data_IF_604733446647
#
_entry.id   IF_604733446647
#
_cell.length_a   1.000
_cell.length_b   1.000
_cell.length_c   1.000
_cell.angle_alpha   90.00
_cell.angle_beta   90.00
_cell.angle_gamma   90.00
#
_symmetry.space_group_name_H-M   'P 1'
#
loop_
_entity.id
_entity.type
_entity.pdbx_description
1 polymer ?
#
# COMPACT_ATOMS: atom_id res chain seq x y z
N UNK A 1 32.18 16.54 -14.89
CA UNK A 1 31.31 15.57 -15.18
C UNK A 1 29.62 17.19 -14.91
N UNK A 2 28.89 16.79 -15.50
CA UNK A 2 27.74 18.01 -16.10
C UNK A 2 26.77 17.81 -15.64
N UNK A 3 25.55 18.67 -14.89
CA UNK A 3 24.40 18.28 -14.28
C UNK A 3 23.34 17.88 -15.50
N UNK A 4 23.97 19.16 -16.77
CA UNK A 4 22.69 18.85 -17.53
C UNK A 4 23.00 17.63 -18.36
N UNK A 5 23.92 17.00 -18.26
CA UNK A 5 24.51 15.67 -19.14
C UNK A 5 23.61 14.79 -18.24
N UNK A 6 23.14 14.90 -17.26
CA UNK A 6 22.66 13.48 -16.69
C UNK A 6 21.44 14.09 -17.08
N UNK A 7 20.98 14.72 -16.37
CA UNK A 7 19.68 15.41 -17.12
C UNK A 7 18.63 15.23 -18.34
N UNK A 8 19.35 15.80 -19.52
CA UNK A 8 19.22 15.69 -20.33
C UNK A 8 19.82 14.03 -21.42
N UNK A 9 20.39 13.98 -21.01
CA UNK A 9 21.55 12.73 -21.86
C UNK A 9 21.74 11.42 -20.81
N UNK A 10 21.38 11.36 -19.84
CA UNK A 10 21.54 10.34 -18.76
C UNK A 10 22.39 9.77 -19.25
N UNK A 11 23.61 10.97 -18.97
CA UNK A 11 25.05 10.12 -18.85
C UNK A 11 25.56 9.19 -18.00
N UNK A 12 25.43 8.03 -17.91
CA UNK A 12 26.37 7.16 -17.28
C UNK A 12 27.46 7.40 -16.21
N UNK A 13 28.47 8.31 -16.76
CA UNK A 13 29.29 8.91 -15.54
C UNK A 13 28.67 9.89 -14.68
N UNK A 14 27.91 10.56 -15.03
CA UNK A 14 27.33 11.77 -14.84
C UNK A 14 26.06 11.28 -13.79
N UNK A 15 25.42 10.09 -13.92
CA UNK A 15 24.37 9.45 -13.09
C UNK A 15 25.25 8.43 -12.00
N UNK A 16 26.53 8.13 -12.00
CA UNK A 16 26.98 7.05 -11.45
C UNK A 16 28.11 8.60 -10.46
N UNK A 17 28.23 9.44 -10.24
CA UNK A 17 28.36 10.57 -9.39
C UNK A 17 27.45 11.08 -8.95
N UNK A 18 26.00 11.22 -9.16
CA UNK A 18 25.20 11.42 -8.66
C UNK A 18 24.76 10.47 -7.55
N UNK A 19 24.94 9.13 -8.16
CA UNK A 19 24.30 8.42 -7.09
C UNK A 19 25.44 8.12 -6.05
N UNK A 20 27.15 8.51 -6.09
CA UNK A 20 27.60 8.34 -5.31
C UNK A 20 27.56 9.77 -4.58
N UNK A 21 27.19 10.67 -4.48
CA UNK A 21 26.59 11.95 -3.97
C UNK A 21 25.37 11.99 -2.97
N UNK A 22 24.64 10.80 -3.69
CA UNK A 22 23.57 10.64 -2.82
C UNK A 22 23.94 9.73 -1.82
N UNK A 23 24.40 9.01 -1.40
CA UNK A 23 25.20 8.14 -0.42
C UNK A 23 25.57 8.61 0.29
N UNK A 24 26.56 9.77 -0.19
CA UNK A 24 27.41 10.45 0.73
C UNK A 24 26.47 11.63 1.48
N UNK A 25 24.61 11.86 1.10
CA UNK A 25 24.35 13.18 1.31
C UNK A 25 23.20 12.42 2.27
N UNK A 26 22.40 11.19 2.32
CA UNK A 26 21.06 10.96 2.49
C UNK A 26 21.81 10.86 4.29
N UNK A 27 20.73 11.04 5.33
CA UNK A 27 21.11 10.78 6.66
C UNK A 27 21.24 8.81 7.10
N UNK A 28 22.01 9.11 7.79
CA UNK A 28 22.68 7.44 8.30
C UNK A 28 23.49 7.16 9.50
N UNK A 29 23.49 6.03 10.03
CA UNK A 29 24.41 6.24 11.34
C UNK A 29 25.53 6.46 10.74
N UNK A 30 26.59 6.64 9.63
CA UNK A 30 27.90 6.59 9.43
C UNK A 30 27.67 8.26 8.59
N UNK A 31 27.12 8.83 8.45
CA UNK A 31 26.55 10.10 8.14
C UNK A 31 26.61 11.25 8.97
N UNK A 32 27.55 11.68 9.29
CA UNK A 32 27.61 12.79 10.31
C UNK A 32 27.07 14.11 9.65
N UNK A 33 27.35 14.17 8.76
CA UNK A 33 26.73 16.08 7.76
C UNK A 33 26.06 15.46 6.59
N UNK A 34 24.59 15.06 7.43
CA UNK A 34 23.50 14.65 5.88
C UNK A 34 23.54 16.20 5.33
N UNK A 35 22.95 16.00 4.00
CA UNK A 35 22.40 17.10 2.85
C UNK A 35 21.71 16.62 2.38
N UNK A 36 20.23 17.48 2.87
CA UNK A 36 18.97 16.89 2.34
C UNK A 36 18.58 18.38 0.93
N UNK A 37 19.59 18.94 0.48
CA UNK A 37 19.30 19.84 -0.94
C UNK A 37 20.42 18.50 -1.66
N UNK A 38 21.35 17.87 -1.47
CA UNK A 38 21.86 17.31 -2.06
C UNK A 38 21.48 15.79 -2.52
N UNK A 39 21.21 15.01 -1.59
CA UNK A 39 20.05 14.27 -1.54
C UNK A 39 18.87 14.21 -2.31
N UNK A 40 18.21 15.17 -2.04
CA UNK A 40 16.90 14.86 -2.65
C UNK A 40 16.98 15.20 -4.13
N UNK A 41 17.79 16.47 -4.37
CA UNK A 41 17.47 17.00 -5.99
C UNK A 41 18.37 15.10 -6.64
N UNK A 42 19.91 15.18 -6.03
CA UNK A 42 20.33 13.60 -6.81
C UNK A 42 19.03 12.62 -7.09
N UNK A 43 18.61 12.31 -6.10
CA UNK A 43 17.13 11.01 -5.87
C UNK A 43 16.53 11.46 -6.67
N UNK A 44 15.85 12.92 -6.78
CA UNK A 44 14.89 13.35 -8.21
C UNK A 44 15.75 12.90 -9.39
N UNK A 45 16.81 13.26 -10.08
CA UNK A 45 17.48 13.22 -10.77
C UNK A 45 17.78 12.04 -11.67
N UNK A 46 18.25 10.71 -10.36
CA UNK A 46 18.14 9.68 -10.87
C UNK A 46 17.15 9.01 -10.92
N UNK A 47 15.85 9.22 -10.18
CA UNK A 47 14.35 8.76 -10.73
C UNK A 47 13.81 9.35 -11.74
N UNK A 48 14.55 10.51 -12.49
CA UNK A 48 14.04 11.06 -13.84
C UNK A 48 12.19 11.56 -14.13
N UNK A 49 11.76 11.49 -14.79
CA UNK A 49 10.43 11.63 -15.31
C UNK A 49 9.26 10.55 -14.27
N UNK A 50 9.61 9.52 -13.37
CA UNK A 50 8.94 8.79 -12.81
C UNK A 50 7.86 8.19 -13.60
N UNK A 51 7.86 7.97 -15.09
CA UNK A 51 7.47 7.16 -15.61
C UNK A 51 8.40 5.18 -15.67
N UNK A 52 7.56 4.39 -15.88
CA UNK A 52 7.63 3.17 -15.99
C UNK A 52 9.05 2.97 -16.37
N UNK A 53 9.53 3.12 -17.77
CA UNK A 53 10.89 2.97 -17.71
C UNK A 53 11.99 3.47 -17.03
N UNK A 54 11.79 5.35 -16.60
CA UNK A 54 12.92 5.89 -16.16
C UNK A 54 12.91 4.72 -14.34
N UNK A 55 11.64 4.26 -13.97
CA UNK A 55 11.99 3.45 -12.86
C UNK A 55 12.74 1.88 -13.07
N UNK A 56 12.41 1.75 -13.86
CA UNK A 56 12.65 0.28 -14.19
C UNK A 56 14.38 -0.05 -14.45
N UNK A 57 15.02 1.65 -15.20
CA UNK A 57 16.32 1.96 -15.15
C UNK A 57 16.92 2.15 -14.07
N UNK A 58 16.50 3.07 -12.74
CA UNK A 58 16.47 3.67 -11.78
C UNK A 58 17.09 2.11 -10.90
N UNK A 59 16.08 1.49 -11.24
CA UNK A 59 16.23 -0.63 -10.34
C UNK A 59 16.97 -0.91 -10.74
N UNK A 60 17.63 -1.24 -11.97
CA UNK A 60 18.44 -2.12 -12.77
C UNK A 60 19.87 -1.01 -12.33
N UNK A 61 20.00 0.14 -12.39
CA UNK A 61 21.15 0.49 -12.64
C UNK A 61 21.90 1.00 -11.09
N UNK A 62 21.30 1.20 -10.01
CA UNK A 62 21.45 2.02 -8.99
C UNK A 62 20.90 1.38 -7.95
N UNK A 63 20.63 -0.06 -7.28
CA UNK A 63 19.95 -0.86 -6.47
C UNK A 63 20.61 -0.41 -5.02
N UNK A 64 21.77 0.02 -5.04
CA UNK A 64 22.48 0.58 -3.45
C UNK A 64 21.57 2.30 -2.88
N UNK A 65 21.41 2.91 -4.31
CA UNK A 65 20.40 3.89 -3.63
C UNK A 65 19.43 3.85 -3.30
N UNK A 66 18.35 2.89 -3.84
CA UNK A 66 17.21 2.39 -3.35
C UNK A 66 17.17 1.45 -2.13
N UNK A 67 18.29 0.88 -1.65
CA UNK A 67 18.40 0.59 -0.55
C UNK A 67 18.91 1.69 0.49
N UNK A 68 19.54 2.18 0.36
CA UNK A 68 19.75 3.50 1.22
C UNK A 68 18.63 4.18 1.32
N UNK A 69 17.83 4.35 0.91
CA UNK A 69 16.85 5.28 0.46
C UNK A 69 15.51 4.44 1.56
N UNK A 70 15.34 2.99 1.05
CA UNK A 70 14.68 2.28 1.83
C UNK A 70 14.92 2.34 3.27
N UNK A 71 16.28 2.15 3.18
CA UNK A 71 16.84 2.13 4.89
C UNK A 71 16.57 3.80 5.60
N UNK A 72 16.27 4.64 5.00
CA UNK A 72 16.31 5.52 5.80
C UNK A 72 15.24 5.60 5.90
N UNK A 73 13.79 5.45 4.97
CA UNK A 73 12.43 5.52 4.54
C UNK A 73 12.01 4.61 6.18
N UNK A 74 12.13 3.28 6.03
CA UNK A 74 11.71 2.28 7.18
C UNK A 74 12.94 1.59 8.07
N UNK A 75 14.01 2.79 8.75
CA UNK A 75 14.35 3.32 9.83
C UNK A 75 13.56 2.97 10.99
N UNK A 76 13.20 2.23 11.98
CA UNK A 76 12.89 2.65 13.51
C UNK A 76 13.10 3.77 13.99
N UNK A 77 12.23 4.87 14.78
CA UNK A 77 12.98 6.16 15.44
C UNK A 77 12.02 6.45 16.34
N UNK A 78 11.99 6.89 17.72
CA UNK A 78 11.34 7.78 18.58
C UNK A 78 10.89 9.09 18.29
N UNK A 79 9.96 9.28 18.82
CA UNK A 79 9.63 10.70 18.66
C UNK A 79 10.60 11.80 18.57
N UNK A 80 11.33 11.42 19.36
CA UNK A 80 12.38 12.10 19.76
C UNK A 80 13.54 12.38 18.60
N UNK A 81 14.14 11.18 18.12
CA UNK A 81 15.25 10.72 16.82
C UNK A 81 14.77 11.44 15.44
N UNK A 82 12.66 11.72 15.65
CA UNK A 82 12.40 12.30 14.54
C UNK A 82 12.72 13.68 14.33
N UNK A 83 12.17 13.91 15.74
CA UNK A 83 12.45 15.59 15.73
C UNK A 83 14.03 16.21 15.59
N UNK A 84 14.95 15.63 16.16
CA UNK A 84 16.40 15.71 16.07
C UNK A 84 17.05 15.60 14.74
N UNK A 85 16.69 14.91 13.63
CA UNK A 85 16.53 14.48 12.32
C UNK A 85 15.90 15.41 11.72
N UNK A 86 14.66 16.41 11.87
CA UNK A 86 13.97 17.18 11.64
C UNK A 86 15.19 18.49 11.35
N UNK A 87 15.46 18.68 13.05
CA UNK A 87 16.44 19.89 13.76
C UNK A 87 18.18 19.52 12.47
N UNK A 88 18.22 18.68 12.52
CA UNK A 88 19.48 18.59 11.60
C UNK A 88 19.37 18.80 10.43
N UNK A 89 18.64 18.43 9.82
CA UNK A 89 18.31 18.85 8.18
C UNK A 89 18.38 20.09 7.83
N UNK A 90 17.50 20.57 8.72
CA UNK A 90 17.29 22.22 8.89
C UNK A 90 18.18 22.71 9.30
N UNK A 91 19.16 22.32 9.82
CA UNK A 91 20.49 23.35 10.31
C UNK A 91 21.72 22.93 8.72
N UNK A 92 21.58 21.97 8.55
CA UNK A 92 22.33 21.83 7.72
C UNK A 92 21.55 22.09 6.16
N UNK A 93 20.43 22.42 6.07
CA UNK A 93 19.62 23.65 4.73
C UNK A 93 21.19 24.59 4.71
N UNK A 94 21.14 25.05 5.25
CA UNK A 94 21.47 26.78 5.63
C UNK A 94 23.27 26.38 5.55
N UNK A 95 23.97 25.39 5.87
CA UNK A 95 24.96 25.46 6.60
C UNK A 95 25.58 23.96 6.20
N UNK A 96 25.24 23.39 4.93
CA UNK A 96 25.57 22.32 4.40
C UNK A 96 27.59 22.22 4.34
N UNK A 97 28.22 20.73 4.48
CA UNK A 97 29.36 20.59 4.68
C UNK A 97 30.25 19.91 2.92
N UNK A 98 28.97 20.22 2.17
CA UNK A 98 29.08 19.27 1.04
C UNK A 98 30.51 20.24 0.30
N UNK A 99 31.51 19.65 -0.56
CA UNK A 99 32.33 20.38 -1.47
C UNK A 99 31.98 21.05 -3.16
N UNK A 100 31.36 22.63 -2.13
CA UNK A 100 31.16 22.83 -3.84
C UNK A 100 31.78 23.07 -4.65
N UNK A 101 33.26 23.12 -4.23
CA UNK A 101 34.40 23.18 -5.43
C UNK A 101 34.49 22.23 -6.39
N UNK A 102 33.81 21.22 -6.46
CA UNK A 102 33.44 19.93 -7.48
C UNK A 102 31.78 20.53 -8.21
N UNK A 103 32.12 20.42 -9.41
CA UNK A 103 30.89 21.20 -10.62
C UNK A 103 29.38 20.72 -10.37
N UNK A 104 30.12 19.43 -10.38
CA UNK A 104 28.79 18.77 -10.07
C UNK A 104 27.78 19.12 -8.91
N UNK A 105 28.35 18.80 -7.67
CA UNK A 105 27.79 19.23 -5.70
C UNK A 105 27.24 20.83 -6.16
N UNK A 106 28.36 21.63 -6.68
CA UNK A 106 27.50 23.04 -6.65
C UNK A 106 26.49 23.09 -7.71
N UNK A 107 25.83 22.46 -9.13
CA UNK A 107 24.98 22.66 -10.08
C UNK A 107 23.97 21.51 -9.23
N UNK A 108 23.96 20.80 -8.39
CA UNK A 108 22.97 20.48 -7.59
C UNK A 108 22.20 21.03 -6.39
N UNK A 109 23.25 21.84 -5.50
CA UNK A 109 22.70 23.04 -5.11
C UNK A 109 21.71 24.06 -5.35
N UNK A 110 22.59 24.38 -6.66
CA UNK A 110 22.03 25.63 -7.28
C UNK A 110 20.37 25.08 -7.76
N UNK A 111 20.16 23.88 -8.48
CA UNK A 111 19.12 23.66 -8.84
C UNK A 111 18.63 22.93 -7.44
N UNK A 112 18.32 22.41 -6.42
CA UNK A 112 17.65 22.91 -4.77
C UNK A 112 17.58 24.09 -4.51
N UNK A 113 17.96 24.97 -5.19
CA UNK A 113 17.30 26.47 -4.65
C UNK A 113 16.63 27.30 -5.66
N UNK A 114 16.17 26.58 -6.73
CA UNK A 114 15.41 26.75 -7.84
C UNK A 114 13.97 25.92 -7.18
N UNK A 115 14.18 25.15 -6.46
CA UNK A 115 12.73 23.95 -6.05
C UNK A 115 12.03 25.00 -5.67
N UNK A 116 10.58 25.22 -6.31
CA UNK A 116 9.32 25.98 -6.52
C UNK A 116 8.81 26.05 -5.14
N UNK A 117 8.64 24.74 -4.70
CA UNK A 117 7.91 24.17 -3.10
C UNK A 117 8.55 25.30 -2.18
N UNK A 118 7.89 26.39 -1.82
CA UNK A 118 8.68 26.76 -0.25
C UNK A 118 8.25 26.18 1.25
N UNK A 119 7.78 25.00 0.93
CA UNK A 119 7.67 24.03 2.07
C UNK A 119 8.56 23.33 2.27
N UNK A 120 9.20 22.83 0.96
CA UNK A 120 10.34 22.01 1.23
C UNK A 120 11.52 23.01 1.56
N UNK A 121 11.47 24.19 1.44
CA UNK A 121 12.92 24.79 1.88
C UNK A 121 12.13 24.91 3.39
N UNK A 122 11.46 25.09 3.99
CA UNK A 122 11.19 25.50 5.88
C UNK A 122 11.12 24.06 6.13
N UNK A 123 10.85 23.12 5.48
CA UNK A 123 10.67 22.20 6.36
C UNK A 123 11.63 20.37 4.99
N UNK A 124 12.86 20.78 5.04
CA UNK A 124 13.53 19.90 4.48
C UNK A 124 13.49 18.76 4.52
N UNK A 125 13.00 17.83 5.78
CA UNK A 125 12.83 16.31 6.06
C UNK A 125 11.14 16.19 5.01
N UNK A 126 10.34 17.11 5.34
CA UNK A 126 9.06 16.44 4.45
C UNK A 126 9.59 16.99 3.43
N UNK A 127 10.87 18.05 2.41
CA UNK A 127 11.10 18.40 1.13
C UNK A 127 11.62 16.41 0.74
N UNK A 128 12.51 16.10 1.49
CA UNK A 128 13.09 14.93 1.32
C UNK A 128 12.23 13.51 1.10
N UNK A 129 11.13 13.63 2.10
CA UNK A 129 10.13 12.30 2.17
C UNK A 129 9.12 12.84 0.46
N UNK A 130 9.02 13.80 0.34
CA UNK A 130 8.50 14.10 -0.87
C UNK A 130 8.97 13.93 -2.29
N UNK A 131 9.84 13.57 -2.14
CA UNK A 131 10.32 13.00 -3.57
C UNK A 131 11.39 11.85 -3.16
N UNK A 132 11.50 10.72 -2.02
CA UNK A 132 11.92 9.33 -1.71
C UNK A 132 10.76 8.66 -1.86
N UNK A 133 9.63 8.89 -1.11
CA UNK A 133 8.23 8.10 -1.16
C UNK A 133 7.57 7.79 -2.33
N UNK A 134 7.65 8.74 -2.85
CA UNK A 134 6.57 8.36 -4.43
C UNK A 134 7.80 7.39 -5.16
N UNK A 135 8.95 7.69 -5.38
CA UNK A 135 9.88 6.65 -5.96
C UNK A 135 9.95 4.94 -5.45
N UNK A 136 10.23 5.21 -4.44
CA UNK A 136 10.24 3.73 -3.55
C UNK A 136 8.47 3.40 -3.35
N UNK A 137 7.68 4.32 -3.72
CA UNK A 137 6.46 3.72 -3.65
C UNK A 137 6.31 2.86 -5.20
N UNK A 138 6.63 3.52 -5.87
CA UNK A 138 6.86 2.74 -7.54
C UNK A 138 7.78 1.83 -7.74
N UNK A 139 8.79 1.84 -7.12
CA UNK A 139 10.06 0.57 -7.32
C UNK A 139 9.74 -0.41 -6.67
N UNK A 140 8.75 -0.69 -5.42
CA UNK A 140 8.43 -1.75 -4.80
C UNK A 140 7.25 -1.84 -4.91
N UNK A 141 7.47 -3.22 -5.51
CA UNK A 141 6.07 -3.99 -6.07
C UNK A 141 5.09 -4.00 -4.99
N UNK A 142 3.57 -4.02 -5.42
CA UNK A 142 2.78 -3.98 -4.79
C UNK A 142 1.91 -5.37 -4.40
N UNK A 143 2.31 -6.20 -4.62
CA UNK A 143 1.57 -7.61 -4.64
C UNK A 143 2.80 -8.53 -4.37
N UNK A 144 2.29 -9.82 -3.45
CA UNK A 144 4.13 -10.54 -3.07
C UNK A 144 4.14 -11.48 -4.16
N UNK A 145 3.16 -11.77 -4.86
CA UNK A 145 3.08 -12.60 -5.94
C UNK A 145 4.14 -11.86 -7.00
N UNK A 146 4.16 -10.41 -7.13
CA UNK A 146 5.31 -9.87 -8.15
C UNK A 146 6.40 -10.15 -7.46
N UNK A 147 6.87 -9.48 -6.17
CA UNK A 147 7.83 -10.17 -5.15
C UNK A 147 8.76 -11.26 -5.46
N UNK A 148 7.79 -12.19 -5.14
CA UNK A 148 8.31 -13.62 -5.53
C UNK A 148 8.92 -13.74 -6.79
N UNK A 149 8.19 -13.33 -7.64
CA UNK A 149 8.65 -13.50 -9.54
C UNK A 149 10.03 -13.01 -9.31
N UNK A 150 9.96 -11.81 -9.17
CA UNK A 150 11.08 -11.09 -9.05
C UNK A 150 12.31 -11.30 -8.73
N UNK A 151 12.41 -11.69 -7.25
CA UNK A 151 13.37 -12.38 -6.36
C UNK A 151 13.87 -13.78 -7.34
N UNK A 152 12.92 -14.44 -7.69
CA UNK A 152 12.97 -15.58 -8.80
C UNK A 152 13.80 -15.17 -10.22
N UNK A 153 13.93 -14.34 -10.86
CA UNK A 153 14.24 -13.71 -11.79
C UNK A 153 15.42 -13.12 -11.37
N UNK A 154 15.98 -12.34 -10.29
CA UNK A 154 17.10 -11.80 -9.98
C UNK A 154 18.40 -13.11 -9.47
N UNK A 155 17.16 -14.30 -8.96
CA UNK A 155 18.36 -15.30 -8.73
C UNK A 155 18.68 -16.08 -9.95
N UNK A 156 17.97 -15.81 -11.23
CA UNK A 156 18.02 -16.46 -12.06
C UNK A 156 19.35 -15.34 -13.20
N UNK A 157 18.88 -14.43 -13.01
CA UNK A 157 20.43 -13.17 -13.26
C UNK A 157 21.56 -13.24 -12.35
N UNK A 158 21.94 -13.19 -11.22
CA UNK A 158 22.82 -13.50 -10.63
C UNK A 158 23.66 -14.91 -10.89
N UNK A 159 22.95 -16.02 -11.21
CA UNK A 159 23.56 -17.26 -12.15
C UNK A 159 24.14 -16.91 -13.06
N UNK A 160 23.28 -16.11 -13.94
CA UNK A 160 24.03 -15.57 -15.46
C UNK A 160 24.77 -14.43 -15.36
N UNK A 161 25.54 -14.19 -14.52
CA UNK A 161 25.98 -12.79 -14.51
C UNK A 161 25.64 -11.55 -14.80
N UNK A 162 24.44 -11.45 -15.07
CA UNK A 162 23.42 -10.12 -15.34
C UNK A 162 23.13 -9.65 -14.54
N UNK A 163 22.65 -8.06 -14.79
CA UNK A 163 22.11 -6.87 -14.13
C UNK A 163 21.03 -7.78 -13.13
N UNK A 164 20.81 -7.04 -11.69
CA UNK A 164 19.22 -7.63 -11.23
C UNK A 164 18.57 -6.53 -11.18
N UNK A 165 17.32 -6.49 -10.61
CA UNK A 165 16.37 -5.37 -11.01
C UNK A 165 16.07 -5.50 -9.01
N UNK A 166 16.24 -4.29 -8.35
CA UNK A 166 15.77 -3.92 -7.03
C UNK A 166 14.32 -4.01 -6.62
N UNK A 167 13.67 -4.53 -5.86
CA UNK A 167 14.19 -5.45 -4.47
C UNK A 167 15.06 -6.30 -5.12
N UNK A 168 16.02 -6.79 -4.46
CA UNK A 168 16.69 -8.04 -4.89
C UNK A 168 15.80 -9.33 -4.46
N UNK A 169 15.54 -8.89 -3.04
CA UNK A 169 14.42 -10.10 -1.92
C UNK A 169 13.49 -8.99 -0.85
N UNK A 170 12.70 -9.85 -0.44
CA UNK A 170 12.23 -8.87 0.59
C UNK A 170 13.15 -7.73 2.12
N UNK A 171 14.33 -8.53 1.98
CA UNK A 171 15.28 -7.36 3.42
C UNK A 171 15.51 -6.14 2.47
N UNK A 172 15.41 -6.30 1.01
CA UNK A 172 16.16 -5.05 0.38
C UNK A 172 14.74 -4.20 0.63
N UNK A 173 13.31 -4.45 0.31
CA UNK A 173 12.29 -3.66 0.66
C UNK A 173 11.98 -3.23 2.54
N UNK A 174 12.43 -4.46 3.14
CA UNK A 174 12.52 -4.33 4.40
C UNK A 174 13.28 -4.56 5.73
N UNK A 175 14.30 -3.70 5.28
CA UNK A 175 15.95 -4.02 5.55
C UNK A 175 15.75 -4.08 7.43
N UNK A 176 15.31 -3.70 8.19
CA UNK A 176 14.98 -3.91 9.86
C UNK A 176 14.51 -4.99 9.98
N UNK A 177 13.57 -5.99 9.24
CA UNK A 177 12.53 -7.13 9.33
C UNK A 177 11.19 -6.56 9.37
N UNK A 178 10.38 -7.55 8.51
CA UNK A 178 9.16 -6.90 8.39
C UNK A 178 8.27 -6.15 9.71
N UNK A 179 8.16 -6.18 10.44
CA UNK A 179 7.40 -5.58 11.80
C UNK A 179 7.77 -4.04 11.50
N UNK A 180 9.48 -3.87 12.02
CA UNK A 180 10.15 -2.92 12.47
C UNK A 180 10.17 -2.01 11.11
N UNK A 181 10.49 -2.29 10.00
CA UNK A 181 10.28 -1.63 8.88
C UNK A 181 8.62 -0.76 8.19
N UNK A 182 7.70 -2.27 8.43
CA UNK A 182 6.26 -1.69 8.62
C UNK A 182 5.78 -0.57 10.02
N UNK A 183 6.20 -0.60 10.96
CA UNK A 183 6.02 0.61 12.34
C UNK A 183 6.69 1.90 11.53
N UNK A 184 8.07 1.91 11.15
CA UNK A 184 8.57 3.49 10.71
C UNK A 184 8.18 3.95 9.27
N UNK A 185 7.61 3.01 8.67
CA UNK A 185 7.13 3.41 7.57
C UNK A 185 5.54 4.10 7.98
N UNK A 186 4.65 3.15 8.55
CA UNK A 186 3.52 3.76 9.30
C UNK A 186 3.71 5.19 10.16
N UNK A 187 5.02 5.38 11.04
CA UNK A 187 5.04 6.60 11.88
C UNK A 187 5.55 8.07 10.82
N UNK A 188 5.43 7.77 9.67
CA UNK A 188 5.75 9.19 8.87
C UNK A 188 4.51 9.73 8.71
N UNK A 189 2.96 9.09 8.80
CA UNK A 189 1.85 9.45 8.68
C UNK A 189 1.94 10.73 9.70
N UNK A 190 2.54 10.97 10.70
CA UNK A 190 2.80 12.34 12.49
C UNK A 190 2.86 13.30 10.86
N UNK A 191 3.90 13.17 9.94
CA UNK A 191 4.47 14.30 9.55
C UNK A 191 4.59 14.76 7.90
N UNK A 192 4.06 13.54 7.50
CA UNK A 192 3.82 13.36 5.97
C UNK A 192 2.90 13.04 5.67
N UNK A 193 1.43 14.17 5.14
CA UNK A 193 0.40 13.92 5.08
C UNK A 193 0.45 13.43 3.47
N UNK A 194 1.13 12.80 2.61
CA UNK A 194 1.08 13.01 1.09
C UNK A 194 0.44 11.35 1.12
N UNK A 195 -0.48 11.59 -0.30
CA UNK A 195 -1.05 10.51 -1.16
C UNK A 195 -0.17 9.24 -1.21
N UNK A 196 1.27 9.52 -1.78
CA UNK A 196 2.42 8.34 -2.53
C UNK A 196 2.74 7.48 -0.69
N UNK A 197 2.43 8.01 0.24
CA UNK A 197 2.69 7.70 1.34
C UNK A 197 1.95 6.29 1.61
N UNK A 198 0.87 6.49 1.15
CA UNK A 198 -0.28 5.52 1.07
C UNK A 198 -0.13 4.23 0.55
N UNK A 199 0.23 4.60 -0.89
CA UNK A 199 0.48 4.06 -1.69
C UNK A 199 2.17 2.88 -1.18
N UNK A 200 3.32 3.69 -0.61
CA UNK A 200 4.02 2.95 -0.14
C UNK A 200 3.27 2.24 1.47
N UNK A 201 2.82 2.34 1.87
CA UNK A 201 2.37 1.81 2.95
C UNK A 201 1.50 0.75 2.75
N UNK A 202 0.92 0.52 1.31
CA UNK A 202 0.01 -0.71 1.09
C UNK A 202 1.15 -1.33 0.48
N UNK A 203 2.00 -1.00 -0.69
CA UNK A 203 3.22 -1.67 -0.97
C UNK A 203 3.93 -2.45 0.28
N UNK A 204 4.37 -1.94 1.45
CA UNK A 204 4.91 -2.54 2.55
C UNK A 204 4.19 -3.46 3.09
N UNK A 205 2.78 -3.41 3.54
CA UNK A 205 1.66 -3.68 3.96
C UNK A 205 1.21 -5.09 3.26
N UNK A 206 1.42 -5.41 2.08
CA UNK A 206 1.82 -6.14 1.18
C UNK A 206 2.85 -7.55 0.90
N UNK A 207 3.55 -7.09 1.46
CA UNK A 207 5.09 -8.01 1.38
C UNK A 207 4.80 -8.22 3.18
N UNK A 208 4.70 -7.21 3.55
CA UNK A 208 4.55 -7.97 5.05
C UNK A 208 3.23 -9.14 5.39
N UNK A 209 2.44 -8.90 4.84
CA UNK A 209 1.02 -10.03 5.04
C UNK A 209 0.01 -8.90 5.96
N UNK A 210 -1.12 -8.44 4.94
CA UNK A 210 -2.41 -7.63 5.23
C UNK A 210 -3.02 -7.99 6.56
N UNK A 211 -3.08 -9.29 7.36
CA UNK A 211 -3.69 -9.56 8.07
C UNK A 211 -2.44 -9.16 9.05
N UNK A 212 -1.56 -9.07 8.91
CA UNK A 212 -0.34 -8.61 9.95
C UNK A 212 -0.58 -6.78 10.05
N UNK A 213 -0.36 -6.22 9.02
CA UNK A 213 -0.40 -4.94 8.96
C UNK A 213 -1.33 -4.60 9.23
N UNK A 214 -2.84 -4.83 8.72
CA UNK A 214 -4.14 -4.72 9.40
C UNK A 214 -4.55 -3.74 10.30
N UNK A 215 -4.55 -4.92 11.51
CA UNK A 215 -4.21 -4.19 12.71
C UNK A 215 -3.87 -2.82 13.32
N UNK A 216 -2.03 -3.40 12.47
CA UNK A 216 -1.30 -2.17 13.14
C UNK A 216 -1.37 -0.75 12.37
N UNK A 217 -1.88 -0.76 11.34
CA UNK A 217 -3.03 0.23 10.68
C UNK A 217 -3.92 0.71 11.26
N UNK A 218 -4.95 -0.43 12.20
CA UNK A 218 -6.29 0.09 12.89
C UNK A 218 -5.80 0.88 13.76
N UNK A 219 -4.74 0.25 14.47
CA UNK A 219 -3.92 1.42 16.26
C UNK A 219 -3.62 2.44 15.68
N UNK A 220 -3.27 2.75 14.62
CA UNK A 220 -2.45 4.01 14.17
C UNK A 220 -3.27 5.38 14.19
N UNK A 221 -3.79 5.94 15.06
CA UNK A 221 -5.10 6.99 14.62
C UNK A 221 -3.95 7.77 13.67
N UNK A 222 -2.55 8.34 14.25
CA UNK A 222 -1.78 9.34 12.94
C UNK A 222 -2.03 9.26 11.04
N UNK A 223 -2.35 7.41 11.14
CA UNK A 223 -2.10 6.90 9.60
C UNK A 223 -3.71 7.30 8.96
N UNK A 224 -4.99 6.93 10.18
CA UNK A 224 -5.97 7.37 9.29
C UNK A 224 -6.48 8.85 9.56
N UNK A 225 -5.97 9.38 10.45
CA UNK A 225 -5.94 10.92 10.52
C UNK A 225 -5.01 11.56 9.22
N UNK A 226 -3.94 11.25 8.95
CA UNK A 226 -3.35 11.46 7.99
C UNK A 226 -3.89 11.17 6.37
N UNK A 227 -4.04 10.27 6.51
CA UNK A 227 -5.26 9.74 5.25
C UNK A 227 -6.51 10.41 4.87
N UNK A 228 -7.27 10.65 5.77
CA UNK A 228 -8.02 12.03 5.58
C UNK A 228 -7.85 12.95 5.62
N UNK A 229 -6.76 13.63 5.83
CA UNK A 229 -5.93 15.06 5.27
C UNK A 229 -5.90 15.06 3.86
N UNK A 230 -4.84 14.27 3.43
CA UNK A 230 -4.66 13.90 2.32
C UNK A 230 -5.43 13.54 1.11
N UNK A 231 -6.51 12.83 1.23
CA UNK A 231 -7.69 13.24 0.80
C UNK A 231 -8.68 13.99 0.34
N UNK A 232 -8.77 14.66 1.49
CA UNK A 232 -9.54 15.93 1.44
C UNK A 232 -9.05 16.83 0.89
N UNK A 233 -7.37 17.24 1.42
CA UNK A 233 -6.55 18.11 0.50
C UNK A 233 -6.84 17.84 -1.11
N UNK A 234 -6.52 16.73 -1.39
CA UNK A 234 -6.60 16.24 -2.93
C UNK A 234 -8.05 16.71 -3.37
N UNK A 235 -9.35 16.35 -2.87
CA UNK A 235 -10.95 16.71 -3.08
C UNK A 235 -10.92 18.31 -3.30
N UNK A 236 -10.44 18.94 -2.10
CA UNK A 236 -10.37 20.87 -2.23
C UNK A 236 -9.73 21.01 -3.08
N UNK A 237 -8.33 20.57 -3.47
CA UNK A 237 -7.72 21.44 -4.29
C UNK A 237 -8.56 21.14 -5.88
N UNK A 238 -9.21 19.98 -5.98
CA UNK A 238 -10.17 19.98 -7.06
C UNK A 238 -11.05 20.96 -7.26
N UNK A 239 -11.74 20.61 -5.89
CA UNK A 239 -13.21 21.55 -6.01
C UNK A 239 -12.76 22.74 -5.84
N UNK A 240 -11.62 23.64 -5.78
CA UNK A 240 -11.53 25.00 -5.79
C UNK A 240 -11.50 25.37 -7.17
N UNK A 241 -10.88 24.47 -8.01
CA UNK A 241 -10.44 24.37 -9.54
C UNK A 241 -11.29 23.45 -10.67
N UNK A 242 -12.23 22.92 -10.64
CA UNK A 242 -12.94 21.88 -11.03
C UNK A 242 -12.98 21.55 -12.81
N UNK A 243 -12.21 22.82 -13.10
CA UNK A 243 -12.01 22.61 -14.63
C UNK A 243 -10.69 23.31 -14.88
N UNK A 244 -9.65 22.85 -13.95
CA UNK A 244 -8.30 23.04 -13.99
C UNK A 244 -7.74 21.50 -14.93
N UNK A 245 -7.15 21.76 -16.02
CA UNK A 245 -6.91 19.87 -16.13
C UNK A 245 -5.95 19.59 -15.26
N UNK A 246 -5.01 20.32 -14.90
CA UNK A 246 -3.29 20.16 -14.00
C UNK A 246 -3.94 19.54 -12.79
N UNK A 247 -5.01 20.20 -12.17
CA UNK A 247 -5.24 19.93 -10.88
C UNK A 247 -6.37 18.69 -11.02
N UNK A 248 -7.25 18.47 -11.51
CA UNK A 248 -7.97 17.52 -11.88
C UNK A 248 -7.26 16.44 -11.95
N UNK A 249 -6.39 16.35 -13.13
CA UNK A 249 -5.74 15.24 -13.46
C UNK A 249 -4.57 14.96 -12.22
N UNK A 250 -3.91 15.48 -11.49
CA UNK A 250 -3.37 15.41 -9.99
C UNK A 250 -3.94 14.81 -9.02
N UNK A 251 -4.95 15.17 -8.60
CA UNK A 251 -6.32 15.20 -7.94
C UNK A 251 -6.55 13.50 -8.13
N UNK A 252 -7.14 13.28 -8.97
CA UNK A 252 -7.35 12.13 -9.78
C UNK A 252 -6.34 10.68 -9.34
N UNK A 253 -5.02 10.89 -9.65
CA UNK A 253 -3.86 10.38 -9.27
C UNK A 253 -3.37 10.08 -8.20
N UNK A 254 -3.89 11.50 -7.17
CA UNK A 254 -3.57 11.33 -5.42
C UNK A 254 -4.87 10.31 -4.86
N UNK A 255 -6.13 10.94 -5.54
CA UNK A 255 -7.24 9.60 -4.91
C UNK A 255 -7.20 8.41 -5.31
N UNK A 256 -6.62 7.90 -6.41
CA UNK A 256 -6.08 6.34 -6.78
C UNK A 256 -5.24 6.08 -5.34
N UNK A 257 -4.38 6.74 -5.44
CA UNK A 257 -3.07 5.90 -4.12
C UNK A 257 -3.80 5.92 -2.79
N UNK A 258 -4.85 7.07 -2.39
CA UNK A 258 -5.59 6.90 -1.85
C UNK A 258 -6.84 5.49 -1.42
N UNK A 259 -7.52 5.52 -2.99
CA UNK A 259 -8.44 4.24 -3.06
C UNK A 259 -7.79 2.99 -2.87
N UNK A 260 -6.38 2.92 -3.76
CA UNK A 260 -5.47 1.57 -3.21
C UNK A 260 -5.24 1.28 -2.12
N UNK A 261 -5.11 1.69 -1.13
CA UNK A 261 -4.70 1.66 -0.22
C UNK A 261 -5.85 1.29 1.03
N UNK A 262 -6.61 2.17 0.95
CA UNK A 262 -8.18 1.96 1.05
C UNK A 262 -9.07 0.69 1.08
N UNK A 263 -8.77 0.15 0.00
CA UNK A 263 -9.38 -0.90 -0.56
C UNK A 263 -8.51 -1.96 -0.14
N UNK A 264 -7.48 -2.47 -0.16
CA UNK A 264 -6.91 -3.15 1.23
C UNK A 264 -7.19 -3.45 2.12
N UNK A 265 -7.26 -2.38 2.82
CA UNK A 265 -7.83 -1.92 4.42
C UNK A 265 -9.12 -2.69 4.71
N UNK A 266 -9.75 -1.71 3.72
CA UNK A 266 -11.33 -1.42 4.04
C UNK A 266 -12.08 -2.80 3.67
N UNK A 267 -11.77 -3.57 2.39
CA UNK A 267 -12.60 -4.80 1.77
C UNK A 267 -12.53 -6.09 2.66
N UNK A 268 -11.73 -6.06 3.47
CA UNK A 268 -11.33 -7.28 4.39
C UNK A 268 -11.02 -6.91 5.95
N UNK A 269 -11.42 -5.51 6.05
CA UNK A 269 -11.92 -5.34 7.58
C UNK A 269 -13.17 -5.67 8.45
N UNK A 270 -13.06 -5.92 9.02
CA UNK A 270 -14.84 -6.13 9.80
C UNK A 270 -15.57 -5.15 10.37
N UNK A 271 -16.87 -5.12 10.76
CA UNK A 271 -17.50 -3.58 11.08
C UNK A 271 -16.87 -3.35 12.19
N UNK A 272 -16.10 -3.66 13.09
CA UNK A 272 -15.72 -2.93 14.46
C UNK A 272 -14.35 -2.46 13.87
N UNK A 273 -13.41 -2.92 13.32
CA UNK A 273 -12.30 -2.11 12.42
C UNK A 273 -13.01 -0.79 11.51
N UNK A 274 -14.05 -1.27 10.70
CA UNK A 274 -14.59 -0.13 10.34
C UNK A 274 -15.27 1.38 11.04
N UNK A 275 -15.71 0.51 12.13
CA UNK A 275 -16.58 1.44 13.24
C UNK A 275 -15.40 2.33 13.27
N UNK A 276 -14.24 1.66 14.27
CA UNK A 276 -13.16 2.05 14.73
C UNK A 276 -12.31 3.56 13.47
N UNK A 277 -12.14 2.89 12.68
CA UNK A 277 -11.96 4.02 11.25
C UNK A 277 -12.68 4.83 11.16
N UNK A 278 -14.24 4.68 10.96
CA UNK A 278 -14.77 5.67 11.41
C UNK A 278 -15.04 6.50 12.13
N UNK A 279 -15.10 6.57 12.67
CA UNK A 279 -14.58 7.18 14.60
C UNK A 279 -13.30 8.03 14.36
N UNK A 280 -12.50 8.20 13.93
CA UNK A 280 -11.31 8.21 14.32
C UNK A 280 -11.05 9.20 13.21
N UNK A 281 -11.64 8.78 11.97
CA UNK A 281 -11.58 9.77 10.95
C UNK A 281 -12.36 10.75 10.92
N UNK A 282 -13.92 10.76 11.80
CA UNK A 282 -14.23 11.71 12.09
C UNK A 282 -14.13 13.07 13.28
N UNK A 283 -12.81 12.74 13.74
CA UNK A 283 -11.85 14.33 14.17
C UNK A 283 -11.72 15.00 13.23
N UNK A 284 -11.37 14.87 12.12
CA UNK A 284 -10.88 15.49 10.96
C UNK A 284 -11.87 15.83 9.62
N UNK A 285 -13.06 14.72 9.66
CA UNK A 285 -13.90 15.00 8.79
C UNK A 285 -14.55 13.65 8.27
N UNK A 286 -16.02 13.89 8.38
CA UNK A 286 -17.00 13.37 8.12
C UNK A 286 -17.10 12.06 7.29
N UNK A 287 -16.53 10.46 7.34
CA UNK A 287 -15.83 9.88 5.96
C UNK A 287 -16.64 9.64 5.57
N UNK A 288 -18.39 9.65 5.37
CA UNK A 288 -19.23 9.79 4.35
C UNK A 288 -19.69 10.83 3.75
N UNK A 289 -19.35 11.93 4.36
CA UNK A 289 -19.02 13.26 3.46
C UNK A 289 -18.27 13.33 2.57
N UNK A 290 -16.81 13.17 3.13
CA UNK A 290 -15.19 13.01 2.15
C UNK A 290 -15.67 12.07 0.97
N UNK A 291 -16.16 10.79 1.11
CA UNK A 291 -16.52 9.86 0.15
C UNK A 291 -17.75 10.68 -0.96
N UNK A 292 -18.77 11.53 -0.28
CA UNK A 292 -19.56 12.06 -1.18
C UNK A 292 -18.94 12.89 -2.36
N UNK A 293 -17.91 14.10 -1.08
CA UNK A 293 -17.38 14.96 -2.39
C UNK A 293 -16.67 14.16 -3.50
N UNK A 294 -15.49 13.39 -2.84
CA UNK A 294 -14.65 12.36 -3.98
C UNK A 294 -15.61 11.86 -4.99
N UNK A 295 -16.89 11.64 -5.22
CA UNK A 295 -17.92 10.77 -5.88
C UNK A 295 -18.28 11.67 -6.85
N UNK A 296 -18.80 13.01 -6.28
CA UNK A 296 -19.81 14.18 -6.81
C UNK A 296 -18.15 14.78 -7.49
N UNK A 297 -17.26 14.94 -7.30
CA UNK A 297 -16.21 15.79 -8.11
C UNK A 297 -15.73 15.00 -8.86
N UNK A 298 -15.36 13.28 -9.06
CA UNK A 298 -15.38 12.85 -10.41
C UNK A 298 -16.36 12.51 -10.96
N UNK A 299 -17.31 12.41 -10.61
CA UNK A 299 -18.90 12.11 -11.79
C UNK A 299 -19.71 13.31 -12.30
N UNK A 300 -18.69 14.64 -12.28
CA UNK A 300 -19.39 16.03 -12.49
C UNK A 300 -18.42 16.61 -13.48
N UNK A 301 -16.53 16.39 -13.05
CA UNK A 301 -15.67 16.85 -13.87
C UNK A 301 -14.32 15.95 -14.44
N UNK A 302 -15.36 14.58 -14.53
CA UNK A 302 -14.21 13.39 -15.60
C UNK A 302 -13.52 14.35 -16.86
N UNK A 303 -14.75 14.89 -17.66
CA UNK A 303 -14.16 15.69 -18.67
C UNK A 303 -12.64 16.24 -18.66
N UNK A 304 -12.78 17.27 -17.46
CA UNK A 304 -11.71 18.03 -17.19
C UNK A 304 -10.53 17.10 -16.96
N UNK A 305 -10.28 15.95 -17.04
CA UNK A 305 -9.10 15.44 -16.56
C UNK A 305 -7.92 14.88 -17.57
N UNK A 306 -7.07 15.37 -17.79
CA UNK A 306 -6.16 15.16 -19.34
C UNK A 306 -5.90 13.86 -19.24
N UNK A 307 -5.73 13.36 -20.41
CA UNK A 307 -5.27 11.97 -21.24
C UNK A 307 -4.11 11.78 -20.36
N UNK A 308 -3.84 10.08 -19.59
CA UNK A 308 -2.71 9.51 -19.24
C UNK A 308 -3.08 7.83 -19.30
N UNK A 309 -1.75 7.34 -19.31
CA UNK A 309 -1.61 5.87 -19.11
C UNK A 309 -2.29 5.45 -18.03
N UNK A 310 -3.83 4.93 -18.15
CA UNK A 310 -4.29 3.69 -16.94
C UNK A 310 -5.72 4.83 -16.50
N UNK A 311 -6.03 6.25 -17.38
CA UNK A 311 -7.21 7.29 -16.63
C UNK A 311 -8.47 6.65 -16.38
N UNK A 312 -8.76 5.87 -17.18
CA UNK A 312 -10.03 5.16 -17.40
C UNK A 312 -10.15 3.86 -15.61
N UNK A 313 -9.04 3.38 -15.79
CA UNK A 313 -8.90 2.73 -15.11
C UNK A 313 -8.96 3.12 -13.32
N UNK A 314 -8.31 4.43 -13.03
CA UNK A 314 -8.11 5.13 -12.21
C UNK A 314 -9.16 5.98 -12.33
N UNK A 315 -9.86 6.24 -12.49
CA UNK A 315 -11.46 7.17 -12.49
C UNK A 315 -11.90 6.08 -11.42
N UNK A 316 -12.51 4.67 -12.80
CA UNK A 316 -13.35 3.39 -12.14
C UNK A 316 -12.75 3.07 -10.58
N UNK A 317 -12.04 3.44 -10.35
CA UNK A 317 -11.12 2.67 -9.15
C UNK A 317 -11.49 3.33 -7.88
N UNK A 318 -11.65 4.86 -8.15
CA UNK A 318 -11.64 5.99 -7.87
C UNK A 318 -13.12 5.98 -7.33
N UNK A 319 -14.18 6.29 -8.31
CA UNK A 319 -15.19 5.67 -7.78
C UNK A 319 -16.11 4.91 -7.33
N UNK A 320 -15.79 3.36 -7.55
CA UNK A 320 -16.07 2.70 -6.87
C UNK A 320 -15.88 2.57 -5.43
N UNK A 321 -14.51 2.65 -5.36
CA UNK A 321 -14.03 2.33 -3.91
C UNK A 321 -14.67 3.71 -2.55
N UNK A 322 -14.54 4.87 -3.38
CA UNK A 322 -15.58 6.00 -2.56
C UNK A 322 -16.81 5.44 -2.08
N UNK A 323 -17.61 5.20 -3.61
CA UNK A 323 -18.91 4.56 -3.46
C UNK A 323 -19.25 3.81 -2.10
N UNK A 324 -18.27 2.74 -2.26
CA UNK A 324 -18.43 1.31 -1.66
C UNK A 324 -18.56 1.96 -0.41
N UNK A 325 -17.53 2.42 0.09
CA UNK A 325 -16.78 2.52 1.72
C UNK A 325 -17.49 3.95 2.00
N UNK A 326 -18.03 4.94 1.23
CA UNK A 326 -19.26 5.94 1.83
C UNK A 326 -20.48 5.30 2.28
N UNK A 327 -21.31 3.97 1.46
CA UNK A 327 -22.09 2.75 1.99
C UNK A 327 -21.79 2.68 3.29
N UNK A 328 -20.84 1.93 3.40
CA UNK A 328 -20.80 1.04 4.14
C UNK A 328 -20.40 2.25 5.41
N UNK A 329 -19.48 3.44 5.70
CA UNK A 329 -19.21 3.96 6.61
C UNK A 329 -21.05 4.31 7.43
N UNK A 330 -21.81 4.64 6.03
CA UNK A 330 -22.93 5.24 6.51
C UNK A 330 -23.99 4.21 7.27
N UNK A 331 -23.58 2.96 6.69
CA UNK A 331 -24.69 1.68 7.64
C UNK A 331 -24.44 1.40 8.71
N UNK A 332 -22.97 1.70 9.17
CA UNK A 332 -22.12 1.01 10.35
C UNK A 332 -22.59 2.40 11.41
N UNK A 333 -22.49 3.55 10.94
CA UNK A 333 -23.14 5.19 11.90
C UNK A 333 -24.77 5.26 12.20
N UNK A 334 -25.04 3.96 11.78
CA UNK A 334 -26.49 4.05 11.47
C UNK A 334 -27.28 4.93 11.37
N UNK A 335 -27.50 6.08 10.00
CA UNK A 335 -27.87 7.21 9.53
C UNK A 335 -29.05 7.19 9.43
N UNK A 336 -29.97 7.88 9.75
CA UNK A 336 -31.77 8.11 9.50
C UNK A 336 -31.52 8.21 7.80
N UNK A 337 -32.93 7.92 7.48
CA UNK A 337 -33.17 7.79 5.90
C UNK A 337 -33.41 9.49 5.64
N UNK A 338 -33.54 10.16 6.02
CA UNK A 338 -33.73 11.94 6.08
C UNK A 338 -32.42 12.52 6.02
N UNK A 339 -31.25 11.91 6.35
CA UNK A 339 -29.43 11.95 6.47
C UNK A 339 -29.35 11.40 4.81
N UNK A 340 -29.97 10.62 4.34
CA UNK A 340 -29.23 9.99 3.06
C UNK A 340 -29.37 10.67 1.98
N UNK A 341 -30.73 11.42 1.97
CA UNK A 341 -30.67 12.42 1.03
C UNK A 341 -30.06 13.47 0.34
N UNK A 342 -28.64 13.84 1.50
CA UNK A 342 -27.36 14.45 1.28
C UNK A 342 -26.56 13.56 0.31
N UNK A 343 -26.47 12.77 0.25
CA UNK A 343 -25.59 11.74 -0.46
C UNK A 343 -25.94 11.56 -1.74
N UNK A 344 -24.55 11.14 -2.45
CA UNK A 344 -24.32 11.17 -3.59
C UNK A 344 -25.40 9.43 -4.09
N UNK A 345 -26.30 8.89 -5.01
CA UNK A 345 -26.96 8.13 -5.38
C UNK A 345 -25.97 6.81 -5.17
N UNK A 346 -24.72 6.88 -5.84
CA UNK A 346 -24.02 5.52 -5.71
C UNK A 346 -23.84 5.07 -3.98
N UNK A 347 -23.30 5.98 -3.44
CA UNK A 347 -23.29 5.83 -1.83
C UNK A 347 -24.01 5.56 -1.03
N UNK A 348 -25.77 6.11 -1.46
CA UNK A 348 -26.86 5.68 -0.94
C UNK A 348 -27.26 4.22 -1.45
N UNK A 349 -26.89 3.66 -2.45
CA UNK A 349 -27.13 2.28 -3.38
C UNK A 349 -26.52 1.00 -2.45
N UNK A 350 -24.79 1.97 -2.53
CA UNK A 350 -23.84 1.04 -1.63
C UNK A 350 -24.57 0.91 0.12
N UNK A 351 -25.12 1.85 0.44
CA UNK A 351 -25.21 1.81 2.04
C UNK A 351 -27.13 0.56 2.07
N UNK A 352 -27.67 0.85 1.37
CA UNK A 352 -28.75 -0.03 1.12
C UNK A 352 -28.14 -1.76 0.91
N UNK A 353 -27.34 -1.89 -0.02
CA UNK A 353 -26.56 -3.12 -0.56
C UNK A 353 -25.89 -3.64 1.26
N UNK A 354 -25.34 -2.96 1.98
CA UNK A 354 -24.41 -3.41 3.06
C UNK A 354 -25.68 -3.30 4.09
N UNK A 355 -26.50 -2.51 4.52
CA UNK A 355 -28.25 -3.33 4.91
C UNK A 355 -28.20 -4.22 4.79
N UNK A 356 -28.45 -4.70 3.58
CA UNK A 356 -29.64 -5.60 2.87
C UNK A 356 -28.39 -6.83 3.12
N UNK A 357 -27.28 -7.20 2.74
CA UNK A 357 -26.16 -8.19 3.26
C UNK A 357 -27.10 -8.38 4.74
N UNK A 358 -27.14 -9.93 5.29
CA UNK A 358 -27.10 -10.25 7.19
C UNK A 358 -25.84 -9.53 7.35
N UNK A 359 -25.58 -9.11 8.38
CA UNK A 359 -24.85 -8.87 9.23
C UNK A 359 -23.79 -9.32 8.89
N UNK A 360 -23.50 -10.90 8.85
CA UNK A 360 -22.43 -11.49 8.19
C UNK A 360 -23.38 -13.06 7.24
N UNK A 361 -23.64 -12.51 5.98
CA UNK A 361 -23.80 -13.29 4.78
C UNK A 361 -22.44 -14.53 5.06
N UNK A 362 -22.81 -15.68 5.00
CA UNK A 362 -21.40 -16.67 5.21
C UNK A 362 -20.72 -16.76 3.81
N UNK A 363 -21.03 -16.08 2.90
CA UNK A 363 -20.82 -16.26 1.70
C UNK A 363 -19.55 -15.00 1.70
N UNK A 364 -19.52 -14.13 2.36
CA UNK A 364 -18.91 -13.01 2.85
C UNK A 364 -17.74 -13.69 3.28
N UNK A 365 -18.45 -14.63 4.45
CA UNK A 365 -16.94 -14.64 5.33
C UNK A 365 -16.01 -15.36 5.00
N UNK A 366 -16.48 -16.73 3.71
CA UNK A 366 -16.05 -17.44 3.09
C UNK A 366 -15.02 -17.05 2.13
N UNK A 367 -15.67 -16.47 1.64
CA UNK A 367 -14.98 -14.86 0.49
C UNK A 367 -13.33 -14.24 1.20
N UNK A 368 -14.31 -13.37 2.71
CA UNK A 368 -12.77 -12.84 3.21
C UNK A 368 -11.97 -13.89 3.35
N UNK A 369 -12.05 -14.95 4.38
CA UNK A 369 -11.07 -15.69 4.78
C UNK A 369 -10.67 -16.70 3.56
N UNK A 370 -11.21 -16.93 2.56
CA UNK A 370 -10.13 -17.43 1.48
C UNK A 370 -9.26 -16.75 0.96
N UNK A 371 -9.76 -15.43 0.75
CA UNK A 371 -8.92 -14.47 0.03
C UNK A 371 -7.59 -14.46 0.76
N UNK A 372 -8.01 -14.37 2.56
CA UNK A 372 -6.68 -13.79 3.45
C UNK A 372 -5.98 -15.54 3.21
N UNK A 373 -6.36 -16.82 3.30
CA UNK A 373 -5.44 -17.96 2.88
C UNK A 373 -4.94 -17.69 1.56
N UNK A 374 -5.41 -17.02 0.74
CA UNK A 374 -4.39 -17.25 -0.91
C UNK A 374 -4.00 -16.43 -0.92
N UNK A 375 -4.26 -15.17 -0.72
CA UNK A 375 -3.47 -13.89 -0.69
C UNK A 375 -2.31 -13.77 -0.12
N UNK A 376 -2.58 -13.89 1.45
CA UNK A 376 -1.16 -13.64 2.92
C UNK A 376 -0.73 -14.53 3.35
N UNK A 377 -1.34 -15.76 2.17
CA UNK A 377 -0.15 -16.92 2.60
C UNK A 377 -0.12 -17.36 4.27
N UNK A 378 -1.29 -17.32 4.97
CA UNK A 378 -1.09 -17.71 6.28
C UNK A 378 -1.42 -18.86 6.35
N UNK A 379 -0.92 -19.24 7.53
CA UNK A 379 -0.83 -20.95 8.19
C UNK A 379 -2.30 -21.26 8.11
N UNK A 380 -3.16 -21.71 7.93
CA UNK A 380 -4.56 -22.49 8.31
C UNK A 380 -4.28 -23.81 9.60
N UNK A 381 -3.29 -23.45 10.48
CA UNK A 381 -3.58 -24.18 12.11
C UNK A 381 -3.01 -23.05 12.98
N UNK A 382 -4.01 -23.22 13.90
CA UNK A 382 -4.71 -21.86 14.76
C UNK A 382 -3.51 -21.88 15.29
N UNK A 383 -3.53 -20.49 16.20
CA UNK A 383 -2.35 -20.12 16.62
C UNK A 383 -0.72 -19.93 16.06
N UNK A 384 -0.95 -20.42 14.15
CA UNK A 384 0.35 -20.12 13.66
C UNK A 384 0.41 -18.89 12.85
N UNK A 385 1.36 -17.74 13.46
CA UNK A 385 1.79 -16.78 12.66
C UNK A 385 2.63 -16.42 12.04
N UNK A 386 2.71 -18.23 11.35
CA UNK A 386 3.81 -18.37 10.26
C UNK A 386 3.30 -17.78 8.95
N UNK A 387 3.55 -16.48 7.70
CA UNK A 387 3.25 -16.16 6.74
C UNK A 387 4.13 -16.46 5.47
N UNK A 388 3.89 -16.49 4.55
CA UNK A 388 4.65 -17.12 2.95
C UNK A 388 5.98 -16.20 3.41
N UNK A 389 5.62 -14.90 3.65
CA UNK A 389 6.92 -13.97 3.94
C UNK A 389 8.48 -14.43 5.38
N UNK A 390 7.35 -14.99 6.39
CA UNK A 390 8.05 -15.26 7.54
C UNK A 390 8.98 -16.87 7.21
N UNK A 391 9.16 -17.70 6.11
CA UNK A 391 9.08 -18.99 6.02
C UNK A 391 10.16 -18.96 4.83
N UNK A 392 10.88 -18.30 4.34
CA UNK A 392 12.10 -18.21 3.78
C UNK A 392 11.32 -18.19 2.33
N UNK A 393 10.32 -17.52 1.65
CA UNK A 393 9.55 -17.08 0.45
C UNK A 393 8.75 -18.27 0.05
N UNK A 394 8.65 -19.91 0.90
CA UNK A 394 8.32 -20.80 0.57
C UNK A 394 7.30 -20.68 0.88
N UNK A 395 6.18 -21.07 -0.53
CA UNK A 395 4.69 -21.15 -0.86
C UNK A 395 4.66 -22.57 0.35
N UNK A 396 3.48 -22.24 1.05
CA UNK A 396 2.85 -23.42 1.99
C UNK A 396 2.56 -24.32 1.20
N UNK A 397 2.20 -25.84 1.86
CA UNK A 397 1.84 -26.72 1.34
C UNK A 397 0.27 -26.57 1.38
N UNK A 398 -0.60 -26.42 -0.04
CA UNK A 398 -2.37 -26.65 0.64
C UNK A 398 -2.25 -27.96 1.26
N UNK A 399 -3.20 -28.48 1.62
CA UNK A 399 -3.71 -29.63 1.97
C UNK A 399 -4.15 -30.64 0.49
N UNK A 400 -3.91 -31.72 0.60
CA UNK A 400 -4.05 -32.12 -0.49
C UNK A 400 -5.14 -33.39 -0.78
N UNK A 401 -6.19 -33.38 0.78
CA UNK A 401 -7.75 -33.48 0.16
C UNK A 401 -8.81 -32.55 -0.32
N UNK A 402 -8.21 -31.22 0.22
CA UNK A 402 -9.58 -29.88 -0.31
C UNK A 402 -8.70 -29.05 -0.98
N UNK A 403 -7.40 -28.93 -1.06
CA UNK A 403 -6.57 -28.10 -2.00
C UNK A 403 -6.71 -26.26 -1.65
N UNK A 404 -7.90 -25.90 -0.29
CA UNK A 404 -8.01 -24.76 -0.17
C UNK A 404 -7.36 -24.59 1.33
N UNK A 405 -6.80 -25.53 2.10
CA UNK A 405 -6.19 -24.77 3.58
C UNK A 405 -4.67 -24.82 3.54
N UNK A 406 -3.39 -23.60 3.09
CA UNK A 406 -2.72 -23.74 3.14
C UNK A 406 -1.80 -24.39 4.66
N UNK A 407 -0.57 -25.12 5.01
CA UNK A 407 -0.01 -25.13 6.36
C UNK A 407 1.62 -24.58 5.95
N UNK A 408 2.18 -24.57 7.04
CA UNK A 408 3.66 -24.23 6.49
C UNK A 408 4.54 -25.15 7.15
N UNK A 409 4.23 -26.60 7.24
CA UNK A 409 4.70 -27.31 7.86
C UNK A 409 3.77 -28.77 7.79
N UNK A 410 4.51 -29.62 8.11
CA UNK A 410 3.40 -31.00 8.20
C UNK A 410 2.90 -30.93 9.25
N UNK A 411 3.70 -30.39 10.73
CA UNK A 411 3.52 -30.54 12.07
C UNK A 411 2.31 -29.45 12.54
N UNK A 412 2.26 -28.47 10.94
CA UNK A 412 1.41 -27.40 11.30
C UNK A 412 0.06 -28.12 10.69
N UNK A 413 0.05 -28.97 9.56
CA UNK A 413 -0.98 -29.89 8.97
C UNK A 413 -1.61 -30.58 10.23
N UNK A 414 -0.77 -31.33 10.79
CA UNK A 414 -1.28 -32.27 11.78
C UNK A 414 -2.12 -32.02 12.62
N UNK A 415 -1.64 -30.37 13.28
CA UNK A 415 -1.70 -30.07 14.40
C UNK A 415 -3.66 -29.56 13.75
N UNK A 416 -3.40 -28.82 12.89
CA UNK A 416 -4.75 -28.34 12.45
C UNK A 416 -5.69 -29.33 12.32
N UNK A 417 -5.37 -30.45 11.32
CA UNK A 417 -6.15 -31.62 11.51
C UNK A 417 -7.14 -32.11 12.61
N UNK A 418 -6.57 -32.29 13.66
CA UNK A 418 -6.88 -32.71 14.95
C UNK A 418 -7.18 -31.73 16.16
N UNK A 419 -7.52 -30.30 15.22
CA UNK A 419 -7.72 -29.21 16.14
C UNK A 419 -8.74 -29.29 17.35
N UNK A 420 -9.28 -29.23 18.17
CA UNK A 420 -9.71 -28.98 19.46
C UNK A 420 -11.36 -28.39 18.80
N UNK A 421 -11.00 -27.22 18.69
CA UNK A 421 -12.06 -25.99 18.39
C UNK A 421 -12.43 -26.31 16.70
N UNK A 422 -11.42 -26.20 15.69
CA UNK A 422 -11.54 -26.46 14.37
C UNK A 422 -10.38 -27.81 13.56
N UNK A 423 -11.20 -28.87 14.01
CA UNK A 423 -10.72 -30.05 13.46
C UNK A 423 -10.70 -29.99 12.07
N UNK A 424 -9.24 -29.97 11.24
CA UNK A 424 -9.55 -29.89 9.69
C UNK A 424 -10.02 -31.11 8.85
N UNK A 425 -10.01 -32.39 9.43
CA UNK A 425 -10.73 -33.44 9.09
C UNK A 425 -11.92 -34.10 8.86
N UNK A 426 -12.78 -32.76 9.43
CA UNK A 426 -14.47 -33.18 9.76
C UNK A 426 -14.43 -31.76 8.51
N UNK A 427 -13.84 -30.95 8.16
CA UNK A 427 -14.05 -30.22 7.48
C UNK A 427 -13.20 -30.22 5.98
N UNK A 428 -12.34 -31.35 5.90
CA UNK A 428 -11.78 -31.31 4.37
C UNK A 428 -12.75 -31.65 3.43
N UNK A 429 -13.26 -32.89 3.46
CA UNK A 429 -14.35 -33.39 2.71
C UNK A 429 -15.43 -32.31 2.14
N UNK A 430 -16.06 -31.10 2.89
CA UNK A 430 -16.63 -30.00 2.81
C UNK A 430 -15.77 -28.91 1.81
N UNK A 431 -15.08 -28.86 2.44
CA UNK A 431 -13.99 -27.83 1.41
C UNK A 431 -14.25 -27.95 0.25
N UNK A 432 -13.46 -29.37 0.35
CA UNK A 432 -13.01 -29.97 -1.07
C UNK A 432 -14.36 -29.95 -2.39
N UNK A 433 -15.39 -30.16 -1.62
CA UNK A 433 -16.69 -29.81 -2.63
C UNK A 433 -17.19 -28.44 -2.95
N UNK A 434 -16.81 -27.53 -1.96
CA UNK A 434 -17.03 -26.06 -1.84
C UNK A 434 -15.77 -25.73 -2.86
N UNK A 435 -14.43 -26.07 -3.07
CA UNK A 435 -13.95 -25.71 -3.99
C UNK A 435 -13.91 -26.36 -5.35
N UNK A 436 -14.17 -27.59 -5.46
CA UNK A 436 -14.87 -27.85 -6.80
C UNK A 436 -15.78 -27.40 -7.33
N UNK A 437 -16.83 -26.65 -7.08
CA UNK A 437 -18.28 -26.23 -7.10
C UNK A 437 -18.31 -24.75 -7.36
N UNK A 438 -17.41 -24.15 -6.61
CA UNK A 438 -17.81 -22.79 -6.60
C UNK A 438 -16.57 -22.04 -6.73
N UNK A 439 -15.31 -22.63 -7.01
CA UNK A 439 -14.03 -22.08 -7.41
C UNK A 439 -13.46 -22.83 -8.49
N UNK A 440 -13.89 -23.79 -9.09
CA UNK A 440 -14.39 -24.44 -10.44
C UNK A 440 -12.54 -25.21 -10.08
N UNK A 441 -12.53 -25.68 -9.05
CA UNK A 441 -11.06 -26.34 -8.76
C UNK A 441 -9.43 -25.61 -8.81
N UNK A 442 -10.11 -24.33 -9.03
CA UNK A 442 -8.85 -23.32 -9.57
C UNK A 442 -8.80 -22.75 -8.03
N UNK A 443 -7.37 -22.02 -7.86
CA UNK A 443 -7.32 -20.98 -7.24
C UNK A 443 -7.99 -19.74 -7.24
N UNK A 444 -8.65 -19.45 -5.89
CA UNK A 444 -9.63 -18.32 -5.97
C UNK A 444 -9.13 -16.85 -6.74
N UNK A 445 -9.52 -17.05 -7.98
CA UNK A 445 -9.48 -15.99 -8.74
C UNK A 445 -10.96 -15.06 -8.37
N UNK A 446 -12.08 -14.84 -8.02
CA UNK A 446 -12.82 -14.66 -7.54
C UNK A 446 -13.28 -12.90 -7.61
N UNK A 447 -13.84 -12.54 -8.36
CA UNK A 447 -13.99 -10.96 -8.61
C UNK A 447 -15.00 -10.26 -7.41
N UNK A 448 -16.15 -10.87 -6.55
CA UNK A 448 -16.48 -10.18 -5.55
C UNK A 448 -17.59 -11.73 -4.39
N UNK A 449 -17.70 -11.48 -3.73
CA UNK A 449 -18.50 -12.20 -2.39
C UNK A 449 -19.87 -12.46 -3.01
N UNK A 450 -20.53 -11.41 -3.82
CA UNK A 450 -22.30 -11.69 -4.61
C UNK A 450 -21.84 -12.71 -5.55
N UNK A 451 -20.87 -12.44 -6.57
CA UNK A 451 -20.28 -13.59 -7.29
C UNK A 451 -20.21 -15.10 -6.79
N UNK A 452 -19.86 -15.21 -5.58
CA UNK A 452 -19.31 -16.62 -4.95
C UNK A 452 -20.70 -17.01 -4.61
N UNK A 453 -21.69 -16.00 -3.91
CA UNK A 453 -22.77 -16.16 -3.76
C UNK A 453 -23.88 -17.50 -5.01
N UNK A 454 -24.03 -16.39 -5.42
CA UNK A 454 -24.60 -16.68 -6.77
C UNK A 454 -23.89 -18.14 -7.66
N UNK A 455 -22.95 -18.11 -7.40
CA UNK A 455 -22.12 -19.43 -7.67
C UNK A 455 -22.44 -20.58 -6.92
N UNK A 456 -22.88 -20.59 -5.79
CA UNK A 456 -22.80 -21.27 -4.61
C UNK A 456 -24.56 -21.79 -4.19
N UNK A 457 -25.19 -20.58 -5.04
CA UNK A 457 -26.64 -20.58 -5.16
C UNK A 457 -27.39 -22.06 -5.80
N UNK A 458 -26.21 -21.72 -6.99
CA UNK A 458 -26.80 -22.01 -8.56
C UNK A 458 -26.58 -23.53 -8.65
N UNK A 459 -25.70 -24.08 -7.51
CA UNK A 459 -25.56 -25.49 -6.83
C UNK A 459 -25.75 -25.68 -6.17
N UNK A 460 -26.71 -25.08 -5.41
CA UNK A 460 -27.56 -26.10 -3.82
C UNK A 460 -26.39 -25.89 -2.96
N UNK A 461 -25.26 -25.32 -2.89
CA UNK A 461 -24.29 -25.19 -1.84
C UNK A 461 -25.04 -23.76 -1.02
N UNK A 462 -25.84 -23.86 0.06
CA UNK A 462 -26.83 -23.24 0.91
C UNK A 462 -26.91 -23.34 2.53
N UNK A 463 -27.34 -22.50 3.27
CA UNK A 463 -27.32 -22.48 4.14
C UNK A 463 -26.92 -23.07 5.60
N UNK A 464 -27.16 -24.26 6.00
CA UNK A 464 -26.03 -24.73 7.07
C UNK A 464 -24.86 -25.29 6.52
N UNK A 465 -24.49 -25.38 5.67
CA UNK A 465 -23.23 -25.37 5.12
C UNK A 465 -22.08 -24.24 4.53
N UNK A 466 -22.98 -23.67 3.79
CA UNK A 466 -22.01 -22.77 4.12
C UNK A 466 -21.76 -22.08 5.13
N UNK A 467 -22.57 -21.84 6.10
CA UNK A 467 -22.37 -21.43 7.58
C UNK A 467 -21.88 -22.20 8.62
N UNK A 468 -21.36 -23.20 8.13
CA UNK A 468 -20.74 -24.13 8.98
C UNK A 468 -19.09 -23.78 8.46
N UNK A 469 -19.07 -23.93 7.07
CA UNK A 469 -17.49 -23.86 6.44
C UNK A 469 -17.09 -22.01 6.82
N UNK A 470 -18.01 -21.30 6.86
CA UNK A 470 -17.62 -19.85 7.55
C UNK A 470 -17.11 -19.95 9.28
N UNK A 471 -17.54 -20.94 9.58
CA UNK A 471 -17.69 -20.69 11.12
C UNK A 471 -16.07 -21.64 11.21
N UNK A 472 -15.72 -22.48 10.33
CA UNK A 472 -14.25 -22.86 10.76
C UNK A 472 -13.78 -22.22 9.81
N UNK A 473 -13.58 -21.62 9.05
CA UNK A 473 -12.68 -20.66 8.80
C UNK A 473 -12.62 -19.61 9.40
N UNK A 474 -13.24 -18.45 10.37
CA UNK A 474 -13.35 -17.90 11.60
C UNK A 474 -12.72 -18.42 12.47
N UNK A 475 -12.38 -19.57 12.81
CA UNK A 475 -11.98 -20.32 14.01
C UNK A 475 -10.77 -20.36 13.86
N UNK A 476 -10.21 -20.84 12.12
CA UNK A 476 -8.92 -20.82 11.94
C UNK A 476 -7.89 -19.72 11.33
N UNK A 477 -8.57 -18.59 11.73
CA UNK A 477 -8.22 -17.26 11.25
C UNK A 477 -7.82 -16.28 12.61
N UNK A 478 -9.18 -16.51 12.69
CA UNK A 478 -8.96 -16.31 14.72
C UNK A 478 -7.39 -16.87 15.29
#
# INVERSE_FOLDING_TARGET
>A
MSLNAALHKRDPKSLSSLAALFLQSIPSPSNEHPCAKAAGVTFRILGGTGDTAAMTSLRMQFPAILDAGMAFIARPRTHVEARELTKALKSAWNSCRCDKAQPIVSQVHDFAVLNPDPRAHNDPLWGLLGIMVPILADCVPLIEADMRNLSRANEKAIRANKRITWPMDLNAAMPFGPEASFKAVLAWSTIFEEPYLFKLILAVSNLHGPHISRPMIFSSPSVLSAFAKATQKAAQSWEHRPRDPTISTQAIKDLFHCSLFFCDLLLSADDSDMQRFASQVAEVVSLPLLCDQVVRLVTSHEDAILPFPGKKDCITTVQASFTIIGGRALALLKSTPDDLSKYHRGIIMAFFRHQSLPSESPYHTIYTHLMTLSRDGVCGARECKATTSSSDNRKFSVCSGCGVIPYCSKDCQKRGWKDIDAPHNLMCKKLRNFSEIALDGRKIEIQDPMTLQRKCQSVGIEGALTAEIAGYLRSTLS
#
